data_IF_205755815385
#
_entry.id   IF_205755815385
#
_cell.length_a   1.000
_cell.length_b   1.000
_cell.length_c   1.000
_cell.angle_alpha   90.00
_cell.angle_beta   90.00
_cell.angle_gamma   90.00
#
_symmetry.space_group_name_H-M   'P 1'
#
loop_
_entity.id
_entity.type
_entity.pdbx_description
1 polymer ?
#
# COMPACT_ATOMS: atom_id res chain seq x y z
N UNK A 1 7.06 -0.31 18.44
CA UNK A 1 6.84 -0.55 16.97
C UNK A 1 6.26 0.33 16.58
N UNK A 2 6.26 1.56 15.95
CA UNK A 2 5.94 2.93 15.71
C UNK A 2 4.98 2.70 14.82
N UNK A 3 4.06 3.00 14.69
CA UNK A 3 2.63 2.96 13.83
C UNK A 3 2.47 4.82 13.10
N UNK A 4 3.28 4.54 11.83
CA UNK A 4 3.24 5.44 10.94
C UNK A 4 1.80 5.49 10.62
N UNK A 5 1.48 6.32 9.66
CA UNK A 5 0.33 6.39 9.43
C UNK A 5 0.82 6.99 7.93
N UNK A 6 1.03 6.18 6.79
CA UNK A 6 1.34 7.15 5.58
C UNK A 6 -0.02 7.17 4.87
N UNK A 7 0.33 7.63 3.71
CA UNK A 7 -1.28 8.29 2.62
C UNK A 7 -0.55 7.88 1.42
N UNK A 8 -0.92 6.44 0.76
CA UNK A 8 -0.93 6.32 -0.71
C UNK A 8 -2.02 7.09 -1.52
N UNK A 9 -1.87 7.89 -2.39
CA UNK A 9 -2.56 8.44 -3.26
C UNK A 9 -1.91 7.83 -4.69
N UNK A 10 -3.27 7.60 -5.02
CA UNK A 10 -3.73 6.76 -6.40
C UNK A 10 -3.97 7.88 -7.89
N UNK A 11 -3.06 8.29 -8.29
CA UNK A 11 -4.14 9.06 -9.57
C UNK A 11 -4.25 8.39 -10.82
N UNK A 12 -5.38 8.17 -10.66
CA UNK A 12 -5.92 7.64 -11.80
C UNK A 12 -7.71 7.39 -11.64
N UNK A 13 -8.35 8.40 -12.57
CA UNK A 13 -10.00 8.28 -13.23
C UNK A 13 -11.41 8.18 -12.51
N UNK A 14 -11.32 7.80 -11.16
CA UNK A 14 -12.10 7.56 -9.81
C UNK A 14 -11.50 7.44 -8.84
N UNK A 15 -11.87 8.75 -8.20
CA UNK A 15 -11.29 9.17 -6.82
C UNK A 15 -10.12 9.04 -6.09
N UNK A 16 -9.53 9.96 -5.49
CA UNK A 16 -8.23 9.67 -4.49
C UNK A 16 -8.51 8.52 -3.16
N UNK A 17 -8.08 7.58 -4.05
CA UNK A 17 -8.00 6.29 -2.54
C UNK A 17 -6.93 6.41 -1.69
N UNK A 18 -7.26 7.35 -0.77
CA UNK A 18 -6.48 7.50 0.50
C UNK A 18 -6.22 6.34 1.05
N UNK A 19 -4.91 5.93 1.28
CA UNK A 19 -4.95 4.40 1.80
C UNK A 19 -4.07 4.43 3.28
N UNK A 20 -3.98 3.83 4.06
CA UNK A 20 -2.91 3.94 5.31
C UNK A 20 -2.17 2.79 5.10
N UNK A 21 -0.93 2.59 6.08
CA UNK A 21 -0.04 1.89 6.79
C UNK A 21 0.99 2.13 7.51
N UNK A 22 1.70 1.02 7.21
CA UNK A 22 2.91 1.34 8.71
C UNK A 22 3.94 0.52 7.93
N UNK A 23 5.28 1.63 8.23
CA UNK A 23 6.41 1.31 8.47
C UNK A 23 6.51 -0.12 9.11
N UNK A 24 7.36 -1.10 8.46
CA UNK A 24 7.91 -2.30 9.22
C UNK A 24 9.44 -2.59 8.90
N UNK A 25 10.16 -1.56 8.35
CA UNK A 25 11.63 -1.71 8.39
C UNK A 25 11.92 -0.41 7.16
N UNK A 26 13.15 -0.48 7.59
CA UNK A 26 13.95 0.74 6.39
C UNK A 26 12.94 0.93 4.78
N UNK A 27 12.74 -0.08 4.33
CA UNK A 27 12.40 -0.17 2.93
C UNK A 27 10.63 -0.27 2.77
N UNK A 28 10.21 -1.22 3.40
CA UNK A 28 8.78 -1.93 3.53
C UNK A 28 8.38 -1.16 4.64
N UNK A 29 6.81 -0.85 4.06
CA UNK A 29 5.40 -0.76 4.27
C UNK A 29 4.47 -1.49 4.27
N UNK A 30 3.95 -2.39 5.73
CA UNK A 30 2.51 -2.92 5.62
C UNK A 30 1.24 -1.60 5.50
N UNK A 31 0.43 -2.50 4.18
CA UNK A 31 -0.82 -2.35 4.08
C UNK A 31 -1.58 -3.03 3.74
N UNK A 32 -2.99 -2.70 3.47
CA UNK A 32 -3.86 -3.37 2.50
C UNK A 32 -3.96 -3.65 1.40
N UNK A 33 -3.85 -4.71 0.62
CA UNK A 33 -3.89 -5.24 -0.75
C UNK A 33 -4.93 -4.36 -1.70
N UNK A 34 -6.13 -4.01 -1.05
CA UNK A 34 -7.37 -3.83 -1.65
C UNK A 34 -7.45 -2.19 -1.93
N UNK A 35 -6.30 -1.65 -1.71
CA UNK A 35 -5.76 -0.13 -2.14
C UNK A 35 -5.10 0.02 -3.08
N UNK A 36 -5.30 -1.41 -3.82
CA UNK A 36 -4.08 -1.35 -5.30
C UNK A 36 -5.26 -1.93 -6.25
N UNK A 37 -5.05 -2.09 -7.28
CA UNK A 37 -5.92 -2.62 -8.30
C UNK A 37 -4.52 -3.40 -9.05
N UNK A 38 -4.93 -4.35 -9.82
CA UNK A 38 -3.93 -5.24 -10.67
C UNK A 38 -3.25 -3.99 -11.98
N UNK A 39 -3.72 -2.93 -12.17
CA UNK A 39 -3.46 -2.25 -13.38
C UNK A 39 -2.55 -0.56 -12.68
N UNK A 40 -2.67 -1.07 -11.39
CA UNK A 40 -1.48 0.35 -10.14
C UNK A 40 -0.15 0.21 -10.51
N UNK A 41 0.77 0.74 -11.27
CA UNK A 41 2.19 0.98 -11.34
C UNK A 41 2.45 1.81 -10.43
N UNK A 42 3.95 1.23 -9.68
CA UNK A 42 4.80 2.07 -8.56
C UNK A 42 4.92 3.08 -9.34
N UNK A 43 4.94 3.92 -10.50
CA UNK A 43 4.94 5.47 -10.59
C UNK A 43 3.71 5.86 -9.85
N UNK A 44 2.38 5.65 -10.20
CA UNK A 44 1.12 6.33 -10.07
C UNK A 44 0.84 5.88 -8.26
N UNK A 45 2.06 6.25 -7.36
CA UNK A 45 1.74 6.07 -6.12
C UNK A 45 2.47 6.16 -5.42
N UNK A 46 2.18 7.43 -4.55
CA UNK A 46 2.87 8.36 -4.00
C UNK A 46 2.59 8.06 -2.40
N UNK A 47 4.24 7.68 -1.95
CA UNK A 47 3.83 7.66 0.04
C UNK A 47 4.26 8.73 0.38
N UNK A 48 3.73 9.21 1.44
CA UNK A 48 4.11 10.26 2.28
C UNK A 48 4.71 9.90 3.63
N UNK A 49 5.55 10.00 4.51
CA UNK A 49 5.86 9.51 5.06
C UNK A 49 6.33 10.92 6.76
N UNK A 50 5.99 11.27 7.04
CA UNK A 50 6.43 12.70 7.94
C UNK A 50 6.75 13.36 7.48
N UNK A 51 5.93 14.12 6.29
CA UNK A 51 5.75 15.15 5.59
C UNK A 51 6.63 15.36 4.28
N UNK A 52 8.06 14.22 4.10
CA UNK A 52 8.11 13.59 3.04
C UNK A 52 7.80 12.80 2.01
N UNK A 53 7.92 13.17 0.80
CA UNK A 53 7.23 12.21 -0.02
C UNK A 53 8.21 11.10 -0.50
N UNK A 54 7.88 9.83 -0.83
CA UNK A 54 8.93 8.72 -1.61
C UNK A 54 8.38 7.55 -2.34
N UNK A 55 9.49 7.83 -3.54
CA UNK A 55 8.96 7.00 -4.78
C UNK A 55 8.88 5.32 -4.34
N UNK A 56 7.87 4.85 -5.12
CA UNK A 56 7.96 3.39 -4.50
C UNK A 56 8.36 2.70 -5.88
N UNK A 57 9.51 1.24 -5.61
CA UNK A 57 10.15 0.71 -6.38
C UNK A 57 9.32 -0.17 -6.44
N UNK A 58 8.42 -1.18 -5.74
CA UNK A 58 7.95 -2.21 -6.03
C UNK A 58 6.52 -2.49 -4.89
N UNK A 59 5.20 -2.83 -5.33
CA UNK A 59 4.29 -3.41 -5.15
C UNK A 59 3.95 -5.08 -4.77
N UNK A 60 4.06 -5.58 -3.74
CA UNK A 60 3.68 -6.59 -3.31
C UNK A 60 2.55 -7.01 -2.73
N UNK A 61 2.12 -7.53 -3.88
CA UNK A 61 0.70 -8.16 -3.30
C UNK A 61 0.72 -9.77 -3.19
N UNK A 62 0.00 -9.79 -1.57
CA UNK A 62 -0.14 -11.37 -1.14
C UNK A 62 -0.21 -12.40 -2.59
N UNK A 63 0.52 -13.39 -2.54
CA UNK A 63 -0.05 -14.53 -3.49
C UNK A 63 -1.04 -14.81 -3.67
N UNK A 64 -1.97 -14.80 -2.72
CA UNK A 64 -3.42 -15.82 -2.68
C UNK A 64 -4.08 -14.32 -2.62
N UNK A 65 -3.68 -13.51 -2.48
CA UNK A 65 -5.04 -12.38 -2.79
C UNK A 65 -5.40 -12.06 -4.02
N UNK A 66 -7.00 -12.42 -3.94
CA UNK A 66 -7.63 -12.56 -5.54
C UNK A 66 -9.67 -11.84 -4.70
N UNK A 67 -9.35 -10.66 -5.59
CA UNK A 67 -10.70 -9.66 -5.62
C UNK A 67 -11.62 -11.02 -6.44
N UNK A 68 -12.64 -10.80 -5.83
CA UNK A 68 -14.10 -11.91 -6.30
C UNK A 68 -13.75 -12.92 -6.30
N UNK A 69 -13.03 -13.87 -5.85
CA UNK A 69 -12.33 -14.90 -5.56
C UNK A 69 -13.82 -15.98 -5.20
N UNK A 70 -14.59 -15.45 -4.47
CA UNK A 70 -16.25 -15.91 -4.17
C UNK A 70 -17.51 -15.34 -4.86
N UNK A 71 -17.06 -14.34 -6.06
CA UNK A 71 -17.69 -13.81 -7.06
C UNK A 71 -18.69 -15.00 -7.47
N UNK A 72 -18.15 -16.08 -8.11
CA UNK A 72 -19.00 -17.55 -7.97
C UNK A 72 -20.18 -18.15 -7.44
N UNK A 73 -19.73 -17.37 -6.22
CA UNK A 73 -20.91 -17.84 -5.19
C UNK A 73 -21.78 -17.07 -4.18
N UNK A 74 -22.05 -15.60 -5.41
CA UNK A 74 -22.91 -14.53 -5.18
C UNK A 74 -21.85 -13.98 -3.43
N UNK A 75 -21.04 -14.16 -3.36
CA UNK A 75 -20.11 -13.12 -2.65
C UNK A 75 -19.04 -12.09 -3.45
N UNK A 76 -19.51 -10.97 -3.68
CA UNK A 76 -18.83 -10.20 -4.59
C UNK A 76 -17.54 -9.14 -4.21
N UNK A 77 -17.12 -9.40 -2.77
CA UNK A 77 -15.94 -9.14 -2.07
C UNK A 77 -15.35 -10.18 -0.64
N UNK A 78 -14.56 -10.88 -1.48
CA UNK A 78 -13.98 -11.82 -0.29
C UNK A 78 -12.65 -10.91 -0.34
N UNK A 79 -12.21 -10.65 1.41
CA UNK A 79 -10.86 -9.86 1.74
C UNK A 79 -9.98 -10.40 2.07
N UNK A 80 -10.21 -11.97 1.42
CA UNK A 80 -8.74 -13.06 2.44
C UNK A 80 -7.81 -12.70 1.66
N UNK A 81 -6.64 -12.39 2.34
CA UNK A 81 -5.23 -12.37 2.13
C UNK A 81 -5.02 -10.66 2.01
N UNK A 82 -6.06 -9.78 2.51
CA UNK A 82 -6.20 -8.24 1.81
C UNK A 82 -4.78 -7.80 2.78
N UNK A 83 -3.46 -7.66 2.62
CA UNK A 83 -1.98 -7.61 2.83
C UNK A 83 -1.57 -7.43 2.06
N UNK A 84 -0.60 -6.37 1.93
CA UNK A 84 0.34 -6.03 0.54
C UNK A 84 2.12 -4.90 1.14
N UNK A 85 2.78 -5.41 0.59
CA UNK A 85 4.58 -4.78 1.16
C UNK A 85 4.47 -3.82 0.14
N UNK A 86 5.00 -2.36 0.71
CA UNK A 86 5.31 -1.13 -0.38
C UNK A 86 6.48 -1.87 -0.12
N UNK A 87 7.63 -1.40 -1.16
CA UNK A 87 8.65 -1.71 -1.16
C UNK A 87 9.49 0.10 -1.91
N UNK A 88 10.30 0.98 -0.79
CA UNK A 88 10.90 2.25 -1.67
C UNK A 88 11.63 2.36 -2.33
N UNK A 89 11.96 2.74 -2.74
CA UNK A 89 13.22 3.41 -3.56
C UNK A 89 14.00 3.33 -2.70
N UNK A 90 14.25 4.17 -1.66
CA UNK A 90 15.43 4.95 -0.77
C UNK A 90 14.76 4.48 0.74
N UNK A 91 15.66 4.13 1.52
CA UNK A 91 15.57 3.99 2.65
C UNK A 91 14.82 5.28 3.52
N UNK A 92 14.05 4.96 4.53
CA UNK A 92 13.82 6.21 5.15
C UNK A 92 15.02 5.44 6.29
N UNK A 93 15.17 7.15 6.93
CA UNK A 93 16.13 7.56 8.30
C UNK A 93 15.14 7.31 9.07
N UNK A 94 15.46 6.52 10.25
CA UNK A 94 14.35 6.26 11.36
C UNK A 94 14.75 8.18 12.34
N UNK A 95 13.87 8.36 12.52
CA UNK A 95 13.92 10.17 13.23
C UNK A 95 12.50 10.16 13.91
N UNK A 96 12.66 11.16 15.08
CA UNK A 96 11.58 11.50 16.70
C UNK A 96 9.99 11.62 15.10
N UNK A 97 10.27 12.54 14.11
CA UNK A 97 9.36 12.75 13.31
C UNK A 97 8.94 11.83 12.22
N UNK A 98 9.53 10.69 12.16
CA UNK A 98 10.11 9.45 11.32
C UNK A 98 9.86 8.47 12.58
N UNK A 99 9.28 8.54 13.47
CA UNK A 99 8.56 7.70 14.60
C UNK A 99 7.15 8.15 14.78
#
# INVERSE_FOLDING_TARGET
>A
MVIFLFQSQRSGGAGFDNCKGTLVSEYFILTAAHCFTIDDTADQIRVTIAKQDYTVENILLHPEYKIGKLADRGIPEFYDYDVALIKLQKKVEFSYNAR
#
